data_IF_955454905805
#
_entry.id   IF_955454905805
#
_cell.length_a   1.000
_cell.length_b   1.000
_cell.length_c   1.000
_cell.angle_alpha   90.00
_cell.angle_beta   90.00
_cell.angle_gamma   90.00
#
_symmetry.space_group_name_H-M   'P 1'
#
loop_
_entity.id
_entity.type
_entity.pdbx_description
1 polymer ?
#
# COMPACT_ATOMS: atom_id res chain seq x y z
N UNK A 1 -36.62 -25.24 -0.64
CA UNK A 1 -35.23 -26.04 -1.44
C UNK A 1 -34.46 -24.77 -0.73
N UNK A 2 -32.66 -24.95 -0.74
CA UNK A 2 -32.20 -23.57 -0.38
C UNK A 2 -31.57 -22.65 -0.83
N UNK A 3 -31.54 -21.41 -0.55
CA UNK A 3 -31.23 -20.59 -1.22
C UNK A 3 -29.47 -20.78 -1.95
N UNK A 4 -29.56 -19.63 -3.31
CA UNK A 4 -28.23 -19.57 -3.51
C UNK A 4 -27.40 -18.51 -3.24
N UNK A 5 -26.41 -19.08 -2.00
CA UNK A 5 -25.38 -17.78 -1.21
C UNK A 5 -24.97 -17.13 -2.45
N UNK A 6 -24.14 -15.91 -2.14
CA UNK A 6 -23.61 -15.19 -2.56
C UNK A 6 -22.21 -14.77 -1.20
N UNK A 7 -20.77 -14.48 -2.27
CA UNK A 7 -19.97 -14.63 -1.17
C UNK A 7 -18.84 -13.24 -1.63
N UNK A 8 -18.99 -12.21 -0.62
CA UNK A 8 -18.22 -11.16 -0.71
C UNK A 8 -16.74 -11.52 -0.10
N UNK A 9 -15.83 -10.87 -0.59
CA UNK A 9 -14.29 -10.57 0.00
C UNK A 9 -14.53 -8.78 1.02
N UNK A 10 -14.18 -8.44 1.86
CA UNK A 10 -13.45 -7.48 2.29
C UNK A 10 -12.33 -6.51 1.35
N UNK A 11 -11.47 -7.60 0.45
CA UNK A 11 -10.07 -7.05 -0.33
C UNK A 11 -10.77 -7.70 -1.98
N UNK A 12 -10.27 -7.70 -2.62
CA UNK A 12 -9.89 -8.27 -3.88
C UNK A 12 -8.01 -8.75 -3.91
N UNK A 13 -7.41 -7.37 -3.54
CA UNK A 13 -5.96 -7.57 -3.59
C UNK A 13 -5.59 -7.02 -2.06
N UNK A 14 -4.44 -7.68 -1.89
CA UNK A 14 -4.02 -8.15 -0.95
C UNK A 14 -2.52 -8.00 -0.94
N UNK A 15 -1.39 -7.71 0.19
CA UNK A 15 0.09 -7.74 0.44
C UNK A 15 -0.31 -9.10 1.05
N UNK A 16 1.16 -9.96 0.67
CA UNK A 16 1.38 -11.33 1.26
C UNK A 16 1.71 -11.00 2.60
N UNK A 17 1.73 -11.63 3.44
CA UNK A 17 1.34 -11.73 5.31
C UNK A 17 -0.04 -11.32 5.73
N UNK A 18 -1.09 -10.81 4.78
CA UNK A 18 -1.85 -10.00 5.59
C UNK A 18 -3.18 -10.81 5.28
N UNK A 19 -4.46 -10.55 6.70
CA UNK A 19 -5.41 -11.33 6.22
C UNK A 19 -7.06 -10.36 5.64
N UNK A 20 -7.96 -11.02 4.95
CA UNK A 20 -9.02 -11.26 4.21
C UNK A 20 -9.98 -11.79 4.92
N UNK A 21 -11.37 -10.79 4.59
CA UNK A 21 -12.86 -11.50 5.37
C UNK A 21 -13.49 -11.99 4.22
N UNK A 22 -14.05 -12.72 4.25
CA UNK A 22 -15.24 -13.39 3.13
C UNK A 22 -16.72 -13.52 4.07
N UNK A 23 -17.53 -12.99 3.30
CA UNK A 23 -18.75 -13.02 4.25
C UNK A 23 -19.81 -13.63 3.22
N UNK A 24 -20.61 -14.79 3.45
CA UNK A 24 -21.67 -15.42 2.74
C UNK A 24 -22.76 -15.04 3.23
N UNK A 25 -23.42 -13.93 2.43
CA UNK A 25 -24.90 -13.78 2.03
C UNK A 25 -25.84 -14.45 1.58
N UNK A 26 -27.14 -13.94 1.37
CA UNK A 26 -28.57 -14.68 1.03
C UNK A 26 -28.55 -16.46 1.77
N UNK A 27 -28.36 -16.68 2.69
CA UNK A 27 -28.33 -17.89 3.36
C UNK A 27 -29.82 -18.24 3.68
N UNK A 28 -30.51 -19.13 3.66
CA UNK A 28 -31.87 -18.57 3.91
C UNK A 28 -32.76 -20.25 3.21
N UNK A 29 -34.12 -20.50 3.26
CA UNK A 29 -34.51 -21.80 3.13
C UNK A 29 -34.21 -23.35 3.29
N UNK A 30 -34.57 -24.42 2.71
CA UNK A 30 -34.19 -25.53 3.65
C UNK A 30 -35.33 -26.09 4.93
N UNK A 31 -34.31 -26.69 5.99
CA UNK A 31 -34.80 -27.47 7.37
C UNK A 31 -34.89 -26.10 8.06
N UNK A 32 -33.75 -25.00 8.13
CA UNK A 32 -33.29 -24.12 9.10
C UNK A 32 -31.82 -24.99 9.97
N UNK A 33 -31.95 -25.94 9.72
CA UNK A 33 -30.76 -26.36 10.52
C UNK A 33 -29.56 -26.69 9.45
N UNK A 34 -28.47 -26.03 9.60
CA UNK A 34 -27.59 -26.00 8.42
C UNK A 34 -25.86 -25.77 9.05
N UNK A 35 -25.41 -26.40 8.30
CA UNK A 35 -23.68 -26.34 8.25
C UNK A 35 -22.83 -25.63 6.74
N UNK A 36 -21.62 -25.06 7.24
CA UNK A 36 -21.53 -24.06 6.25
C UNK A 36 -19.56 -24.52 6.51
N UNK A 37 -19.24 -24.59 4.97
CA UNK A 37 -17.83 -25.15 4.57
C UNK A 37 -17.42 -23.90 3.33
N UNK A 38 -15.90 -23.53 3.83
CA UNK A 38 -15.32 -22.61 3.69
C UNK A 38 -14.24 -23.19 2.91
N UNK A 39 -13.77 -23.16 1.40
CA UNK A 39 -12.64 -23.19 0.54
C UNK A 39 -11.82 -22.55 -0.26
N UNK A 40 -10.75 -22.65 -0.13
CA UNK A 40 -9.36 -22.32 -0.74
C UNK A 40 -9.04 -22.86 -1.49
N UNK A 41 -9.11 -22.28 -2.71
CA UNK A 41 -8.20 -23.22 -3.81
C UNK A 41 -8.35 -24.60 -4.14
N UNK A 42 -10.35 -24.80 -3.69
CA UNK A 42 -10.47 -26.22 -3.70
C UNK A 42 -10.22 -26.71 -2.67
N UNK A 43 -9.80 -26.49 -1.27
CA UNK A 43 -9.17 -27.29 -0.19
C UNK A 43 -9.96 -26.48 0.63
N UNK A 44 -10.86 -27.60 1.35
CA UNK A 44 -11.77 -27.11 2.57
C UNK A 44 -11.33 -26.72 3.80
N UNK A 45 -11.84 -25.59 4.49
CA UNK A 45 -11.14 -25.08 5.19
C UNK A 45 -12.00 -25.26 6.59
N UNK A 46 -11.53 -25.24 8.11
CA UNK A 46 -12.10 -25.72 9.74
C UNK A 46 -13.15 -24.71 9.81
N UNK A 47 -13.46 -23.29 9.24
CA UNK A 47 -14.67 -22.20 9.63
C UNK A 47 -15.96 -22.91 9.19
N UNK A 48 -16.39 -22.88 9.97
CA UNK A 48 -18.23 -23.01 9.83
C UNK A 48 -18.86 -21.93 9.88
N UNK A 49 -18.80 -20.83 10.00
CA UNK A 49 -19.60 -19.54 10.09
C UNK A 49 -20.21 -19.15 8.74
N UNK A 50 -20.39 -18.11 8.81
CA UNK A 50 -21.25 -17.41 7.75
C UNK A 50 -20.08 -16.72 7.13
N UNK A 51 -18.84 -15.93 7.85
CA UNK A 51 -17.75 -15.04 7.85
C UNK A 51 -16.82 -16.00 8.32
N UNK A 52 -15.82 -16.01 7.21
CA UNK A 52 -14.40 -16.58 7.38
C UNK A 52 -13.16 -15.67 6.91
N UNK A 53 -12.28 -15.77 8.06
CA UNK A 53 -11.28 -14.72 7.78
C UNK A 53 -9.80 -15.58 7.63
N UNK A 54 -9.11 -15.39 6.63
CA UNK A 54 -7.46 -16.15 6.40
C UNK A 54 -6.48 -15.11 6.24
N UNK A 55 -5.54 -15.64 6.92
CA UNK A 55 -3.88 -15.22 6.70
C UNK A 55 -3.53 -15.89 5.43
N UNK A 56 -2.82 -15.13 4.52
CA UNK A 56 -2.70 -15.51 2.83
C UNK A 56 -0.82 -15.05 2.93
N UNK A 57 -0.23 -15.92 3.70
CA UNK A 57 1.40 -16.21 3.69
C UNK A 57 1.93 -16.13 2.61
N UNK A 58 1.82 -16.93 1.81
CA UNK A 58 1.87 -16.82 0.18
C UNK A 58 1.77 -15.91 -1.24
N UNK A 59 2.34 -14.96 -1.60
CA UNK A 59 1.53 -14.22 -2.91
C UNK A 59 1.23 -15.44 -3.89
N UNK A 60 -0.08 -14.99 -4.31
CA UNK A 60 -0.93 -15.85 -5.79
C UNK A 60 -1.74 -15.39 -5.64
N UNK A 61 -2.86 -16.15 -6.57
CA UNK A 61 -4.14 -15.85 -6.97
C UNK A 61 -4.75 -17.20 -6.07
N UNK A 62 -5.94 -16.39 -5.37
CA UNK A 62 -6.47 -17.75 -4.77
C UNK A 62 -7.87 -17.76 -5.08
N UNK A 63 -8.95 -18.39 -4.96
CA UNK A 63 -10.00 -18.71 -5.25
C UNK A 63 -11.15 -19.18 -4.25
N UNK A 64 -12.05 -18.72 -3.68
CA UNK A 64 -12.71 -18.83 -2.40
C UNK A 64 -14.40 -19.09 -2.75
N UNK A 65 -14.49 -20.30 -2.02
CA UNK A 65 -15.84 -21.01 -2.16
C UNK A 65 -16.29 -21.31 -1.08
N UNK A 66 -17.95 -21.13 -1.57
CA UNK A 66 -18.67 -21.14 0.25
C UNK A 66 -19.39 -22.09 -0.40
N UNK A 67 -19.97 -23.14 0.80
CA UNK A 67 -20.98 -24.13 0.54
C UNK A 67 -21.69 -23.96 1.59
N UNK A 68 -22.95 -24.31 1.55
CA UNK A 68 -24.40 -24.63 2.67
C UNK A 68 -24.57 -25.89 2.39
N UNK A 69 -24.77 -26.41 3.59
CA UNK A 69 -25.24 -27.97 3.03
C UNK A 69 -26.29 -27.86 4.64
N UNK A 70 -27.55 -28.18 4.16
CA UNK A 70 -28.87 -28.21 5.14
C UNK A 70 -28.50 -30.16 5.79
N UNK A 71 -29.04 -29.84 7.29
CA UNK A 71 -28.71 -31.11 7.76
C UNK A 71 -29.52 -32.33 7.88
N UNK A 72 -30.72 -31.70 7.76
CA UNK A 72 -32.48 -32.32 8.36
C UNK A 72 -33.10 -33.22 6.88
N UNK A 73 -32.63 -32.20 5.68
CA UNK A 73 -33.28 -33.01 4.44
C UNK A 73 -31.89 -34.05 3.79
N UNK A 74 -32.29 -35.02 3.85
CA UNK A 74 -31.84 -36.60 3.28
C UNK A 74 -31.19 -36.15 1.95
N UNK A 75 -30.53 -36.55 1.11
CA UNK A 75 -30.06 -36.44 -0.36
C UNK A 75 -29.42 -35.43 -0.58
N UNK A 76 -28.22 -35.13 -0.14
CA UNK A 76 -27.63 -34.26 -0.70
C UNK A 76 -27.90 -32.39 -1.05
N UNK A 77 -29.10 -32.08 0.19
CA UNK A 77 -29.57 -30.55 0.04
C UNK A 77 -28.38 -30.14 0.43
N UNK A 78 -27.45 -29.31 -0.53
CA UNK A 78 -26.16 -28.87 -0.76
C UNK A 78 -26.23 -27.13 -1.75
N UNK A 79 -25.98 -26.21 -1.24
CA UNK A 79 -25.72 -25.45 -2.23
C UNK A 79 -24.48 -24.55 -2.57
N UNK A 80 -23.59 -24.30 -3.46
CA UNK A 80 -22.68 -23.38 -4.08
C UNK A 80 -22.95 -22.45 -3.72
N UNK A 81 -22.26 -21.28 -3.65
CA UNK A 81 -22.57 -19.77 -3.65
C UNK A 81 -22.85 -19.53 -4.69
N UNK A 82 -23.22 -18.48 -5.72
CA UNK A 82 -23.27 -18.20 -6.88
C UNK A 82 -22.17 -17.62 -7.28
N UNK A 83 -21.20 -17.42 -6.88
CA UNK A 83 -20.01 -16.79 -7.08
C UNK A 83 -18.51 -17.21 -6.32
N UNK A 84 -17.45 -17.02 -7.19
CA UNK A 84 -16.50 -17.46 -6.50
C UNK A 84 -15.14 -16.49 -6.20
N UNK A 85 -15.41 -15.68 -5.53
CA UNK A 85 -14.52 -14.24 -5.51
C UNK A 85 -12.82 -15.06 -5.67
N UNK A 86 -12.27 -14.41 -6.42
CA UNK A 86 -10.80 -14.86 -6.60
C UNK A 86 -10.01 -12.90 -5.62
N UNK A 87 -9.48 -13.53 -4.77
CA UNK A 87 -8.20 -12.68 -4.29
C UNK A 87 -6.90 -12.84 -4.76
N UNK A 88 -6.07 -11.59 -5.53
CA UNK A 88 -4.78 -11.45 -5.70
C UNK A 88 -4.02 -10.88 -5.05
N UNK A 89 -3.40 -12.08 -4.47
CA UNK A 89 -2.00 -11.89 -3.41
C UNK A 89 -0.82 -11.79 -3.84
N UNK A 90 -0.03 -10.20 -3.72
CA UNK A 90 1.20 -9.32 -3.68
C UNK A 90 2.35 -9.76 -2.87
N UNK A 91 3.90 -9.73 -3.81
CA UNK A 91 4.61 -10.15 -2.81
C UNK A 91 4.67 -8.67 -1.79
N UNK A 92 5.82 -8.65 -1.01
CA UNK A 92 5.63 -7.59 0.07
C UNK A 92 6.47 -6.38 -0.87
N UNK A 93 5.78 -4.97 -0.96
CA UNK A 93 6.33 -4.07 -1.50
C UNK A 93 7.87 -3.19 -0.91
N UNK A 94 8.99 -3.41 -1.78
CA UNK A 94 10.04 -2.84 -1.19
C UNK A 94 10.75 -1.72 -1.88
N UNK A 95 11.28 -0.86 -1.49
CA UNK A 95 11.22 0.43 -2.23
C UNK A 95 12.93 0.59 -1.86
N UNK A 96 13.73 1.36 -2.56
CA UNK A 96 14.98 1.79 -2.52
C UNK A 96 14.97 3.34 -3.09
N UNK A 97 16.17 4.47 -2.57
CA UNK A 97 16.10 5.77 -3.01
C UNK A 97 18.02 6.08 -3.08
N UNK A 98 18.13 7.04 -3.39
CA UNK A 98 19.04 7.51 -3.57
C UNK A 98 19.05 9.06 -3.71
N UNK A 99 19.88 10.00 -3.25
CA UNK A 99 20.32 11.59 -3.05
C UNK A 99 21.85 11.52 -3.59
N UNK A 100 22.16 12.87 -4.55
CA UNK A 100 23.22 13.09 -4.86
C UNK A 100 24.20 13.61 -4.41
N UNK A 101 23.47 14.47 -2.88
CA UNK A 101 23.98 14.82 -2.31
C UNK A 101 23.66 14.98 -0.43
N UNK A 102 24.48 14.44 0.54
CA UNK A 102 24.01 14.78 2.14
C UNK A 102 24.36 16.08 2.50
N UNK A 103 25.04 17.08 1.97
CA UNK A 103 25.13 18.28 2.02
C UNK A 103 25.39 19.38 0.92
N UNK A 104 24.94 20.69 1.01
CA UNK A 104 25.08 21.28 -0.58
C UNK A 104 25.26 22.83 0.35
N UNK A 105 26.00 23.50 -0.85
CA UNK A 105 26.45 25.10 -0.03
C UNK A 105 26.17 25.82 -1.44
N UNK A 106 26.39 27.51 -0.75
CA UNK A 106 25.93 28.05 -2.64
C UNK A 106 24.64 28.72 -2.74
N UNK A 107 24.55 29.47 -3.36
CA UNK A 107 23.53 29.97 -3.42
C UNK A 107 23.00 29.17 -5.10
N UNK A 108 23.39 28.46 -5.66
CA UNK A 108 22.66 27.73 -6.21
C UNK A 108 22.31 26.10 -5.80
N UNK A 109 22.51 25.74 -4.99
CA UNK A 109 22.55 24.72 -4.72
C UNK A 109 21.46 23.72 -4.80
N UNK A 110 21.52 22.47 -5.20
CA UNK A 110 20.48 21.74 -5.59
C UNK A 110 20.85 20.31 -5.29
N UNK A 111 19.69 19.43 -5.04
CA UNK A 111 19.98 18.15 -4.67
C UNK A 111 18.79 17.09 -5.49
N UNK A 112 19.40 16.03 -5.91
CA UNK A 112 18.54 15.26 -6.91
C UNK A 112 18.08 13.56 -6.04
N UNK A 113 16.98 13.35 -6.30
CA UNK A 113 16.41 12.25 -5.37
C UNK A 113 16.20 11.36 -6.38
N UNK A 114 15.90 10.04 -6.28
CA UNK A 114 15.83 8.77 -6.97
C UNK A 114 14.90 7.80 -5.92
N UNK A 115 13.50 7.70 -6.52
CA UNK A 115 13.37 6.14 -6.47
C UNK A 115 14.44 4.85 -7.78
N UNK A 116 15.21 4.58 -7.25
CA UNK A 116 16.17 3.75 -7.65
C UNK A 116 15.36 1.98 -8.17
N UNK A 117 14.87 1.44 -6.70
CA UNK A 117 14.33 0.31 -7.31
C UNK A 117 12.71 0.58 -6.52
N UNK A 118 11.86 -0.54 -7.25
CA UNK A 118 10.77 -0.85 -6.71
C UNK A 118 10.82 -2.36 -6.52
N UNK A 119 10.51 -3.37 -5.85
CA UNK A 119 9.89 -4.49 -6.02
C UNK A 119 8.57 -4.86 -5.33
N UNK A 120 8.67 -6.09 -5.50
CA UNK A 120 7.03 -6.75 -4.70
C UNK A 120 5.64 -5.90 -5.34
N UNK A 121 4.39 -5.76 -4.42
CA UNK A 121 3.36 -5.28 -4.80
C UNK A 121 2.99 -5.50 -5.76
N UNK A 122 2.23 -4.79 -6.21
CA UNK A 122 0.99 -5.53 -7.48
C UNK A 122 1.37 -4.84 -9.06
N UNK A 123 2.55 -3.80 -9.03
CA UNK A 123 3.43 -3.20 -9.81
C UNK A 123 2.25 -1.75 -10.71
N UNK A 124 0.88 -1.71 -9.94
CA UNK A 124 0.50 -0.28 -9.87
C UNK A 124 0.69 0.41 -8.98
N UNK A 125 1.22 1.49 -9.12
CA UNK A 125 2.08 2.32 -8.23
C UNK A 125 1.86 3.44 -8.22
N UNK A 126 2.13 4.99 -7.21
CA UNK A 126 1.76 6.26 -7.32
C UNK A 126 3.30 6.66 -6.30
N UNK A 127 4.42 7.51 -6.65
CA UNK A 127 5.30 8.07 -5.77
C UNK A 127 4.97 9.31 -5.79
N UNK A 128 4.87 10.13 -4.48
CA UNK A 128 4.73 11.79 -4.33
C UNK A 128 6.37 11.56 -3.44
N UNK A 129 6.17 12.49 -3.14
CA UNK A 129 8.20 13.59 -2.82
C UNK A 129 7.06 14.51 -1.95
N UNK A 130 8.16 14.80 -0.73
CA UNK A 130 7.50 16.37 0.42
C UNK A 130 8.95 16.67 1.07
N UNK A 131 9.17 17.60 0.58
CA UNK A 131 10.71 18.19 1.12
C UNK A 131 9.82 19.14 2.55
N UNK A 132 10.88 19.13 3.93
CA UNK A 132 10.48 19.94 4.95
C UNK A 132 11.74 20.30 5.61
N UNK A 133 11.50 21.51 6.01
CA UNK A 133 13.01 21.68 7.03
C UNK A 133 12.49 20.56 8.40
N UNK A 134 13.77 20.68 8.96
CA UNK A 134 13.83 19.51 9.58
C UNK A 134 13.03 19.90 11.54
N UNK A 135 13.05 21.53 11.52
CA UNK A 135 12.43 22.08 12.27
C UNK A 135 11.26 22.46 12.25
N UNK A 136 10.64 22.60 11.27
CA UNK A 136 9.12 22.63 11.27
C UNK A 136 8.63 22.36 10.06
N UNK A 137 8.58 20.58 10.32
CA UNK A 137 7.72 19.22 9.58
C UNK A 137 6.38 19.69 9.56
N UNK A 138 5.35 20.17 9.89
CA UNK A 138 4.38 20.91 9.19
C UNK A 138 4.08 21.54 8.38
N UNK A 139 5.50 22.76 7.82
CA UNK A 139 5.88 23.65 6.56
C UNK A 139 6.32 22.81 5.29
N UNK A 140 5.44 22.49 4.25
CA UNK A 140 5.84 22.02 2.72
C UNK A 140 6.80 23.45 2.50
N UNK A 141 8.38 22.56 1.75
CA UNK A 141 9.02 23.41 1.63
C UNK A 141 8.99 23.13 -0.19
N UNK A 142 8.83 22.03 -0.42
CA UNK A 142 8.70 21.26 -1.25
C UNK A 142 7.76 20.06 -1.84
N UNK A 143 7.66 19.86 -2.99
CA UNK A 143 6.42 18.25 -3.41
C UNK A 143 6.60 18.18 -4.65
N UNK A 144 6.55 16.54 -5.11
CA UNK A 144 6.49 16.31 -6.58
C UNK A 144 6.32 15.32 -7.19
N UNK A 145 6.13 14.27 -7.68
CA UNK A 145 5.67 13.27 -8.32
C UNK A 145 6.87 12.41 -8.91
N UNK A 146 6.41 10.74 -9.24
CA UNK A 146 7.27 10.34 -9.97
C UNK A 146 8.63 9.60 -9.12
N UNK A 147 9.54 9.17 -10.52
CA UNK A 147 10.20 8.17 -9.69
C UNK A 147 11.33 9.59 -9.21
N UNK A 148 11.44 10.32 -10.01
CA UNK A 148 12.36 11.42 -9.63
C UNK A 148 12.35 13.09 -9.06
N UNK A 149 12.96 13.40 -8.06
CA UNK A 149 12.60 14.66 -7.33
C UNK A 149 13.68 15.68 -7.69
N UNK A 150 13.73 16.96 -7.43
CA UNK A 150 14.85 18.20 -7.34
C UNK A 150 14.44 19.40 -6.09
N UNK A 151 15.21 19.45 -5.09
CA UNK A 151 14.95 20.16 -4.59
C UNK A 151 16.19 21.58 -4.78
N UNK A 152 15.80 22.61 -4.80
CA UNK A 152 16.96 23.71 -4.61
C UNK A 152 16.22 24.99 -3.52
N UNK A 153 15.04 24.85 -3.21
CA UNK A 153 14.55 25.89 -2.50
C UNK A 153 14.89 25.72 -0.97
N UNK A 154 16.73 25.87 -0.98
CA UNK A 154 17.12 25.75 0.63
C UNK A 154 17.20 27.46 0.99
N UNK A 155 16.33 27.81 2.10
CA UNK A 155 16.49 28.61 2.95
C UNK A 155 18.15 29.57 2.71
N UNK A 156 18.47 30.10 3.28
CA UNK A 156 19.34 31.29 3.75
C UNK A 156 20.02 30.41 5.34
N UNK A 157 21.33 30.57 4.93
CA UNK A 157 21.84 29.99 6.21
C UNK A 157 21.67 28.67 6.56
N UNK A 158 22.25 27.84 7.87
CA UNK A 158 22.71 26.46 7.79
C UNK A 158 21.06 25.49 8.00
N UNK A 159 20.80 24.95 7.78
CA UNK A 159 19.25 24.31 7.45
C UNK A 159 19.93 22.49 7.63
N UNK A 160 18.58 22.03 8.15
CA UNK A 160 18.43 20.46 7.85
C UNK A 160 17.06 20.33 7.16
N UNK A 161 17.16 19.71 6.18
CA UNK A 161 16.01 19.65 5.51
C UNK A 161 15.48 17.76 5.16
N UNK A 162 14.01 17.18 5.47
CA UNK A 162 14.01 15.94 5.37
C UNK A 162 13.54 15.90 4.03
N UNK A 163 13.49 14.80 3.17
CA UNK A 163 12.93 14.75 2.07
C UNK A 163 12.30 13.23 2.07
N UNK A 164 11.45 13.04 1.98
CA UNK A 164 10.41 11.68 2.22
C UNK A 164 9.64 11.45 0.88
N UNK A 165 10.29 10.09 0.17
CA UNK A 165 9.69 9.35 -0.72
C UNK A 165 8.64 8.02 -0.73
N UNK A 166 7.13 8.96 -0.53
CA UNK A 166 5.65 7.90 -0.46
C UNK A 166 5.65 7.27 -1.74
N UNK A 167 6.02 5.63 -1.34
CA UNK A 167 5.31 4.97 -2.76
C UNK A 167 3.98 4.15 -2.22
N UNK A 168 3.35 4.36 -2.84
CA UNK A 168 1.85 3.77 -2.61
C UNK A 168 1.69 2.33 -3.37
N UNK A 169 1.12 1.41 -3.11
CA UNK A 169 0.61 0.60 -4.15
C UNK A 169 -1.47 0.82 -4.57
N UNK A 170 -1.46 1.36 -5.35
CA UNK A 170 -2.96 1.27 -5.52
C UNK A 170 -3.84 0.45 -5.35
N UNK A 171 -3.65 -0.68 -5.99
CA UNK A 171 -4.20 -2.33 -5.68
C UNK A 171 -4.53 -2.32 -4.14
N UNK A 172 -3.43 -2.64 -3.77
CA UNK A 172 -3.24 -3.39 -1.91
C UNK A 172 -3.32 -2.02 -0.94
N UNK A 173 -3.18 -1.24 -1.41
CA UNK A 173 -3.64 0.59 -0.51
C UNK A 173 -2.06 0.16 0.61
N UNK A 174 -1.10 -0.58 -0.08
CA UNK A 174 -0.06 -0.34 1.10
C UNK A 174 0.94 0.79 0.54
N UNK A 175 1.78 1.51 1.43
CA UNK A 175 2.46 2.67 1.30
C UNK A 175 4.35 2.36 1.97
N UNK A 176 5.11 2.41 1.62
CA UNK A 176 6.63 2.49 1.83
C UNK A 176 6.94 4.25 1.70
N UNK A 177 7.52 4.41 2.98
CA UNK A 177 8.10 5.49 2.84
C UNK A 177 9.94 5.47 3.04
N UNK A 178 10.49 6.37 2.81
CA UNK A 178 12.10 6.43 2.42
C UNK A 178 12.13 8.37 3.32
N UNK A 179 13.20 8.16 4.14
CA UNK A 179 13.37 9.22 4.59
C UNK A 179 15.14 9.73 3.82
N UNK A 180 15.08 10.45 3.53
CA UNK A 180 16.72 11.37 2.85
C UNK A 180 16.55 12.65 3.31
N UNK A 181 17.87 13.00 4.18
CA UNK A 181 18.28 14.06 4.31
C UNK A 181 19.07 14.25 4.39
N UNK A 182 19.42 15.87 4.22
CA UNK A 182 19.82 17.09 3.12
C UNK A 182 20.63 17.88 4.37
N UNK A 183 21.79 18.28 4.30
CA UNK A 183 21.84 19.95 5.43
C UNK A 183 22.71 21.12 3.90
N UNK A 184 22.01 22.12 4.56
CA UNK A 184 22.57 22.92 3.31
C UNK A 184 23.18 24.69 4.24
N UNK A 185 23.82 24.83 3.54
CA UNK A 185 24.67 25.85 4.22
C UNK A 185 24.61 26.95 3.17
N UNK A 186 23.88 27.95 2.90
CA UNK A 186 23.16 29.03 2.06
C UNK A 186 23.86 30.56 2.38
N UNK A 187 24.92 31.17 2.22
CA UNK A 187 25.26 32.18 2.08
C UNK A 187 24.92 33.08 1.35
N UNK A 188 24.51 34.06 1.32
CA UNK A 188 23.63 35.31 0.79
C UNK A 188 24.54 36.46 -0.30
N UNK A 189 25.42 35.40 -0.87
CA UNK A 189 26.46 36.46 -1.47
C UNK A 189 26.26 36.46 -3.07
N UNK A 190 25.47 37.22 -3.31
CA UNK A 190 25.86 38.48 -4.29
C UNK A 190 25.63 40.08 -4.40
N UNK A 191 26.52 40.81 -4.03
CA UNK A 191 26.59 41.99 -4.04
C UNK A 191 28.12 42.17 -4.86
N UNK A 192 27.60 41.81 -6.18
CA UNK A 192 28.47 42.78 -6.84
C UNK A 192 29.19 43.61 -7.40
N UNK A 193 28.83 44.46 -6.68
CA UNK A 193 28.97 45.82 -6.65
C UNK A 193 28.92 46.86 -5.73
N UNK A 194 29.46 46.09 -4.38
CA UNK A 194 29.46 47.33 -2.92
C UNK A 194 30.91 47.77 -3.27
N UNK A 195 31.41 48.65 -3.83
CA UNK A 195 32.31 49.10 -3.92
C UNK A 195 33.14 50.01 -2.47
N UNK A 196 34.14 49.87 -2.50
CA UNK A 196 34.98 50.25 -1.44
C UNK A 196 34.33 51.77 -0.84
N UNK A 197 33.60 51.68 0.27
CA UNK A 197 33.13 52.90 0.86
C UNK A 197 34.76 53.11 1.89
N UNK A 198 35.50 53.67 1.26
CA UNK A 198 36.26 54.96 2.21
C UNK A 198 36.88 55.57 1.34
#
# INVERSE_FOLDING_TARGET
PLNTPNVSASKAHIERGTTTTFTASNIGGGSGSRRYEWYVNNVKQSATGTSYSYHFPTSGTYTIKFKVVDLTIQNANTKWGANSPVLKVYPKMVVSTSQSATSVSGSSASVSFNVTSISGGSGSRQTTWRAFKAVSPSQTAGSGTGTQFSFSNFATGTHEYNITAKVKDNLTGKEVTRLMVVISSISDEDCPNCGPQH
#
